data_IF_416776979443
#
_entry.id   IF_416776979443
#
_cell.length_a   1.000
_cell.length_b   1.000
_cell.length_c   1.000
_cell.angle_alpha   90.00
_cell.angle_beta   90.00
_cell.angle_gamma   90.00
#
_symmetry.space_group_name_H-M   'P 1'
#
loop_
_entity.id
_entity.type
_entity.pdbx_description
1 polymer ?
#
# COMPACT_ATOMS: atom_id res chain seq x y z
N UNK A 1 1.93 15.27 12.55
CA UNK A 1 3.12 14.73 12.22
C UNK A 1 4.14 15.98 11.87
N UNK A 2 5.00 16.12 12.02
CA UNK A 2 6.09 17.08 11.95
C UNK A 2 6.91 15.89 11.08
N UNK A 3 6.31 16.03 9.75
CA UNK A 3 7.11 15.31 8.33
C UNK A 3 8.61 16.23 8.25
N UNK A 4 9.44 15.63 8.10
CA UNK A 4 10.76 15.99 8.07
C UNK A 4 10.74 15.98 6.99
N UNK A 5 11.14 17.09 5.97
CA UNK A 5 10.95 16.95 4.46
C UNK A 5 12.16 16.18 4.30
N UNK A 6 13.32 16.44 4.80
CA UNK A 6 14.59 15.94 4.62
C UNK A 6 14.82 13.78 4.66
N UNK A 7 14.43 13.92 5.73
CA UNK A 7 13.75 12.63 6.21
C UNK A 7 12.77 11.43 4.91
N UNK A 8 11.69 12.13 4.82
CA UNK A 8 11.12 11.98 3.27
C UNK A 8 11.65 12.28 2.27
N UNK A 9 13.11 13.04 1.58
CA UNK A 9 13.95 12.90 0.58
C UNK A 9 14.40 11.80 0.22
N UNK A 10 15.55 11.13 1.91
CA UNK A 10 15.71 10.42 1.82
C UNK A 10 14.99 9.10 1.93
N UNK A 11 14.29 8.77 2.26
CA UNK A 11 13.18 7.58 2.50
C UNK A 11 12.54 7.21 1.01
N UNK A 12 12.47 8.42 0.29
CA UNK A 12 11.99 8.95 -1.45
C UNK A 12 13.73 8.22 -2.04
N UNK A 13 14.22 8.43 -2.26
CA UNK A 13 15.86 8.36 -2.86
C UNK A 13 15.59 7.02 -3.14
N UNK A 14 15.86 5.96 -1.07
CA UNK A 14 16.13 5.01 -1.42
C UNK A 14 15.04 3.93 -2.04
N UNK A 15 13.75 4.41 -1.70
CA UNK A 15 12.68 4.10 -2.35
C UNK A 15 12.68 3.69 -3.81
N UNK A 16 12.65 4.97 -4.73
CA UNK A 16 13.38 4.96 -5.79
C UNK A 16 14.56 4.25 -6.56
N UNK A 17 15.37 4.35 -5.39
CA UNK A 17 16.44 2.83 -6.22
C UNK A 17 16.22 1.61 -5.89
N UNK A 18 15.46 1.53 -4.76
CA UNK A 18 14.50 0.11 -5.01
C UNK A 18 13.69 -0.29 -6.14
N UNK A 19 12.80 0.51 -6.46
CA UNK A 19 11.98 0.76 -7.65
C UNK A 19 13.02 0.33 -8.97
N UNK A 20 14.03 0.89 -9.02
CA UNK A 20 15.17 1.22 -10.01
C UNK A 20 15.83 -0.47 -10.50
N UNK A 21 16.25 -1.00 -9.24
CA UNK A 21 16.58 -1.93 -9.54
C UNK A 21 15.75 -3.38 -9.86
N UNK A 22 14.34 -3.36 -9.34
CA UNK A 22 13.14 -4.03 -9.45
C UNK A 22 12.65 -4.13 -10.88
N UNK A 23 13.06 -2.88 -11.20
CA UNK A 23 12.16 -2.70 -13.00
C UNK A 23 13.78 -3.16 -13.71
N UNK A 24 15.06 -3.21 -13.07
CA UNK A 24 16.22 -4.09 -14.19
C UNK A 24 15.86 -5.03 -14.05
N UNK A 25 15.50 -5.79 -13.03
CA UNK A 25 14.55 -7.29 -13.04
C UNK A 25 13.92 -7.29 -13.95
N UNK A 26 13.04 -6.66 -13.91
CA UNK A 26 11.46 -6.64 -14.79
C UNK A 26 11.99 -7.22 -16.29
N UNK A 27 12.79 -6.10 -16.56
CA UNK A 27 13.60 -5.76 -18.18
C UNK A 27 13.72 -6.92 -18.70
N UNK A 28 14.73 -7.64 -17.37
CA UNK A 28 15.29 -9.05 -18.03
C UNK A 28 13.99 -10.19 -18.37
N UNK A 29 13.61 -10.17 -17.09
CA UNK A 29 12.34 -11.26 -17.01
C UNK A 29 11.73 -10.76 -18.77
N UNK A 30 11.17 -9.68 -18.53
CA UNK A 30 10.11 -9.44 -20.14
C UNK A 30 11.24 -9.86 -21.53
N UNK A 31 12.37 -9.96 -21.44
CA UNK A 31 13.39 -9.97 -22.44
C UNK A 31 13.34 -11.93 -22.61
N UNK A 32 12.70 -12.56 -21.63
CA UNK A 32 12.91 -14.12 -21.95
C UNK A 32 14.00 -14.25 -21.12
N UNK A 33 15.10 -13.77 -20.26
CA UNK A 33 16.24 -13.76 -19.65
C UNK A 33 15.97 -13.61 -18.24
N UNK A 34 15.14 -14.39 -17.37
CA UNK A 34 14.82 -13.98 -15.87
C UNK A 34 16.01 -14.37 -15.14
N UNK A 35 16.76 -13.35 -13.96
CA UNK A 35 18.01 -13.37 -13.54
C UNK A 35 17.06 -14.17 -11.92
N UNK A 36 17.76 -15.42 -11.58
CA UNK A 36 17.48 -16.51 -10.74
C UNK A 36 17.84 -15.95 -9.47
N UNK A 37 18.19 -14.08 -9.06
CA UNK A 37 18.42 -13.39 -7.98
C UNK A 37 17.44 -12.24 -7.88
N UNK A 38 16.36 -12.29 -9.01
CA UNK A 38 15.38 -11.35 -9.12
C UNK A 38 14.82 -11.01 -7.74
N UNK A 39 14.34 -9.27 -7.98
CA UNK A 39 13.30 -8.99 -6.67
C UNK A 39 12.12 -9.78 -7.40
N UNK A 40 11.32 -10.34 -5.93
CA UNK A 40 10.16 -10.55 -5.89
C UNK A 40 9.23 -10.27 -7.00
N UNK A 41 8.41 -10.93 -7.89
CA UNK A 41 7.35 -10.28 -8.71
C UNK A 41 7.63 -9.42 -9.37
N UNK A 42 9.22 -9.27 -9.78
CA UNK A 42 9.65 -8.51 -11.03
C UNK A 42 9.54 -9.16 -12.32
N UNK A 43 8.20 -9.91 -12.92
CA UNK A 43 7.73 -10.54 -13.57
C UNK A 43 6.42 -9.70 -14.50
N UNK A 44 5.86 -10.14 -15.70
CA UNK A 44 4.98 -9.24 -16.63
C UNK A 44 4.19 -10.25 -16.03
N UNK A 45 2.84 -9.00 -16.06
CA UNK A 45 1.30 -8.99 -15.69
C UNK A 45 0.33 -8.38 -16.93
N UNK A 46 -0.53 -9.18 -17.52
CA UNK A 46 -1.47 -8.49 -18.02
C UNK A 46 -1.45 -7.08 -17.53
N UNK A 47 -1.79 -6.30 -18.12
CA UNK A 47 -2.59 -4.49 -18.29
C UNK A 47 -3.82 -4.78 -17.36
N UNK A 48 -4.63 -5.46 -18.25
CA UNK A 48 -6.13 -5.65 -17.62
C UNK A 48 -5.88 -5.76 -16.12
N UNK A 49 -5.31 -6.68 -15.22
CA UNK A 49 -5.08 -7.59 -14.45
C UNK A 49 -4.70 -6.33 -13.67
N UNK A 50 -3.69 -5.13 -13.84
CA UNK A 50 -2.84 -3.92 -13.43
C UNK A 50 -4.77 -3.26 -13.12
N UNK A 51 -5.33 -2.77 -14.54
CA UNK A 51 -6.59 -2.26 -14.14
C UNK A 51 -7.75 -2.74 -13.22
N UNK A 52 -7.83 -3.79 -13.08
CA UNK A 52 -8.68 -4.54 -12.36
C UNK A 52 -8.48 -4.73 -10.80
N UNK A 53 -7.09 -4.24 -10.65
CA UNK A 53 -6.62 -4.52 -9.01
C UNK A 53 -6.85 -3.01 -9.03
N UNK A 54 -6.53 -1.86 -9.98
CA UNK A 54 -6.75 -0.94 -9.28
C UNK A 54 -8.02 -0.45 -9.13
N UNK A 55 -9.12 -0.84 -9.71
CA UNK A 55 -10.26 -0.43 -9.90
C UNK A 55 -10.90 -1.06 -8.67
N UNK A 56 -10.59 -2.25 -8.30
CA UNK A 56 -10.82 -2.66 -6.78
C UNK A 56 -10.46 -2.11 -5.55
N UNK A 57 -9.09 -1.68 -5.77
CA UNK A 57 -8.58 -0.55 -4.91
C UNK A 57 -9.97 0.67 -4.68
N UNK A 58 -9.92 1.17 -6.06
CA UNK A 58 -10.94 2.50 -5.99
C UNK A 58 -12.10 2.45 -5.17
N UNK A 59 -12.74 1.42 -5.99
CA UNK A 59 -14.21 0.85 -4.90
C UNK A 59 -14.06 0.84 -3.39
N UNK A 60 -12.82 0.54 -2.83
CA UNK A 60 -12.66 0.08 -1.42
C UNK A 60 -12.15 1.22 -1.13
N UNK A 61 -11.44 2.29 -1.82
CA UNK A 61 -11.80 3.24 -1.15
C UNK A 61 -13.25 4.45 -1.02
N UNK A 62 -13.72 4.54 -2.16
CA UNK A 62 -14.96 4.79 -2.03
C UNK A 62 -15.67 4.49 -1.35
N UNK A 63 -16.11 2.97 -1.13
CA UNK A 63 -16.49 2.80 0.08
C UNK A 63 -16.41 3.48 1.06
N UNK A 64 -14.91 3.10 1.77
CA UNK A 64 -13.80 3.90 2.82
C UNK A 64 -14.44 5.65 2.59
N UNK A 65 -14.55 6.51 1.98
CA UNK A 65 -15.11 7.77 2.13
C UNK A 65 -16.43 7.79 2.53
N UNK A 66 -17.35 7.36 1.27
CA UNK A 66 -18.83 7.20 1.64
C UNK A 66 -19.10 6.88 3.32
N UNK A 67 -18.19 5.89 3.64
CA UNK A 67 -18.57 5.36 5.44
C UNK A 67 -18.65 6.41 6.32
N UNK A 68 -17.40 6.93 5.91
CA UNK A 68 -16.68 7.91 6.20
C UNK A 68 -17.50 9.15 7.05
N UNK A 69 -18.14 10.05 5.81
CA UNK A 69 -19.30 10.35 5.73
C UNK A 69 -20.75 10.05 6.37
N UNK A 70 -20.96 9.07 6.11
CA UNK A 70 -22.36 8.35 6.75
C UNK A 70 -22.09 8.42 7.86
N UNK A 71 -21.12 8.33 8.95
CA UNK A 71 -20.77 7.81 10.22
C UNK A 71 -19.99 9.15 10.82
N UNK A 72 -19.93 10.84 9.88
CA UNK A 72 -19.53 11.84 10.89
C UNK A 72 -18.21 11.88 10.88
N UNK A 73 -17.47 10.94 10.29
CA UNK A 73 -15.43 10.91 10.35
C UNK A 73 -14.98 11.61 9.91
N UNK A 74 -15.41 12.34 8.36
CA UNK A 74 -15.15 12.87 7.49
C UNK A 74 -13.96 14.27 8.55
N UNK A 75 -14.81 14.80 9.60
CA UNK A 75 -13.92 16.17 10.05
C UNK A 75 -12.56 15.60 10.74
N UNK A 76 -12.69 14.20 11.38
CA UNK A 76 -11.64 13.48 11.65
C UNK A 76 -10.60 13.31 11.03
N UNK A 77 -10.29 13.90 9.74
CA UNK A 77 -9.23 13.64 8.89
C UNK A 77 -8.05 13.93 9.31
N UNK A 78 -6.93 13.18 8.98
CA UNK A 78 -5.91 14.15 9.09
C UNK A 78 -5.09 15.10 7.95
N UNK A 79 -4.61 16.33 8.74
CA UNK A 79 -3.79 16.65 7.18
C UNK A 79 -2.50 16.03 6.95
N UNK A 80 -2.25 16.16 5.48
CA UNK A 80 -0.64 15.81 5.27
C UNK A 80 -0.44 17.20 4.08
N UNK A 81 0.71 16.75 4.02
CA UNK A 81 1.92 18.10 3.04
C UNK A 81 1.30 17.29 1.44
N UNK A 82 1.81 18.12 0.42
CA UNK A 82 1.63 17.64 -1.02
C UNK A 82 3.12 16.89 -1.25
N UNK A 83 4.49 16.83 -0.68
CA UNK A 83 5.66 16.09 -0.66
C UNK A 83 5.02 15.00 0.08
N UNK A 84 4.39 14.98 1.49
CA UNK A 84 3.98 13.59 1.75
C UNK A 84 3.35 12.80 0.76
N UNK A 85 1.96 13.46 0.33
CA UNK A 85 1.36 12.91 -0.61
C UNK A 85 1.98 11.84 -2.23
N UNK A 86 3.29 13.08 -2.53
CA UNK A 86 3.86 12.46 -3.08
C UNK A 86 4.54 11.39 -3.11
N UNK A 87 5.58 11.09 -1.44
CA UNK A 87 6.29 10.26 -1.09
C UNK A 87 5.25 9.01 -0.81
N UNK A 88 3.71 9.20 -0.48
CA UNK A 88 3.11 7.95 -0.09
C UNK A 88 3.11 7.05 -1.84
N UNK A 89 3.49 7.60 -2.90
CA UNK A 89 3.61 6.74 -4.47
C UNK A 89 4.51 6.11 -4.39
N UNK A 90 5.52 6.46 -3.95
CA UNK A 90 7.10 6.03 -3.26
C UNK A 90 7.26 4.66 -2.64
N UNK A 91 6.07 5.32 -1.23
CA UNK A 91 5.94 4.22 -0.16
C UNK A 91 5.20 3.01 -0.42
N UNK A 92 4.07 3.18 -1.63
CA UNK A 92 3.16 2.06 -1.81
C UNK A 92 4.30 0.83 -2.92
N UNK A 93 5.16 1.26 -3.51
CA UNK A 93 5.89 0.51 -4.05
C UNK A 93 6.61 -0.40 -3.39
N UNK A 94 7.12 0.23 -1.99
CA UNK A 94 8.39 -0.41 -1.04
C UNK A 94 7.33 -1.46 -0.14
N UNK A 95 6.09 -0.64 0.16
CA UNK A 95 5.49 -1.42 0.94
C UNK A 95 4.76 -2.72 0.12
N UNK A 96 4.42 -3.02 -0.88
CA UNK A 96 4.25 -3.93 -1.73
C UNK A 96 5.36 -5.05 -1.88
N UNK A 97 6.48 -4.44 -2.27
CA UNK A 97 7.66 -5.25 -2.68
C UNK A 97 8.18 -6.09 -0.93
N UNK A 98 8.11 -5.56 0.50
CA UNK A 98 8.17 -5.97 1.48
C UNK A 98 6.84 -6.92 1.82
N UNK A 99 5.66 -6.46 1.47
CA UNK A 99 4.35 -7.52 1.99
C UNK A 99 4.13 -8.26 1.30
N UNK A 100 4.35 -8.00 0.06
CA UNK A 100 3.43 -9.03 -1.15
C UNK A 100 4.94 -9.69 -2.03
N UNK A 101 5.43 -9.27 -1.40
CA UNK A 101 6.94 -9.66 -2.40
C UNK A 101 7.92 -10.00 -1.10
N UNK A 102 8.28 -9.76 -0.22
CA UNK A 102 9.13 -10.44 0.62
C UNK A 102 8.42 -11.44 1.77
N UNK A 103 7.15 -10.78 2.29
CA UNK A 103 6.75 -11.22 3.49
C UNK A 103 5.36 -12.13 2.70
N UNK A 104 5.59 -13.58 2.31
CA UNK A 104 5.15 -14.35 1.57
C UNK A 104 5.16 -16.24 1.56
N UNK A 105 4.18 -16.79 2.18
CA UNK A 105 4.15 -18.05 2.45
C UNK A 105 3.87 -18.80 1.15
N UNK A 106 5.24 -19.57 0.79
CA UNK A 106 5.41 -20.13 -0.45
C UNK A 106 5.40 -21.26 -0.32
N UNK A 107 5.49 -22.90 -0.87
CA UNK A 107 5.33 -23.84 -0.83
C UNK A 107 5.19 -24.76 0.27
N UNK A 108 3.77 -23.96 0.99
CA UNK A 108 3.32 -25.07 2.17
C UNK A 108 1.78 -25.28 1.97
N UNK A 109 1.29 -25.02 0.28
CA UNK A 109 -0.15 -25.02 0.04
C UNK A 109 -0.89 -23.93 0.08
N UNK A 110 -1.88 -24.07 -0.48
CA UNK A 110 -3.26 -22.48 -0.71
C UNK A 110 -3.68 -22.18 1.10
N UNK A 111 -4.06 -22.96 2.19
CA UNK A 111 -4.12 -22.72 2.81
C UNK A 111 -3.02 -22.11 3.90
N UNK A 112 -1.85 -23.01 4.12
CA UNK A 112 -0.84 -21.70 4.33
C UNK A 112 -0.71 -20.67 3.94
N UNK A 113 -0.70 -20.00 2.85
CA UNK A 113 -0.61 -18.99 1.88
C UNK A 113 -1.56 -18.06 1.67
N UNK A 114 -2.83 -18.11 2.15
CA UNK A 114 -3.77 -17.42 3.08
C UNK A 114 -3.33 -16.82 3.88
N UNK A 115 -3.31 -17.96 5.19
CA UNK A 115 -3.37 -17.98 6.89
C UNK A 115 -1.81 -17.01 6.97
N UNK A 116 -1.13 -16.83 6.02
CA UNK A 116 0.48 -15.82 5.80
C UNK A 116 -0.31 -14.63 5.32
N UNK A 117 -0.83 -14.32 4.42
CA UNK A 117 -1.39 -13.54 3.56
C UNK A 117 -2.12 -12.50 4.96
N UNK A 118 -3.54 -13.45 5.58
CA UNK A 118 -3.81 -12.94 6.43
C UNK A 118 -3.25 -12.17 7.77
N UNK A 119 -2.38 -12.49 7.97
CA UNK A 119 -1.33 -12.46 8.85
C UNK A 119 -0.77 -11.39 8.59
N UNK A 120 -0.21 -11.35 7.80
CA UNK A 120 0.56 -9.77 7.00
C UNK A 120 0.13 -8.83 7.15
N UNK A 121 -1.45 -9.34 6.21
CA UNK A 121 -2.88 -7.78 6.44
C UNK A 121 -3.18 -7.61 7.44
N UNK A 122 -3.14 -8.36 8.64
CA UNK A 122 -3.35 -7.76 10.19
C UNK A 122 -1.94 -6.99 10.94
N UNK A 123 -0.59 -7.29 10.53
CA UNK A 123 0.64 -6.74 10.62
C UNK A 123 0.69 -5.48 9.78
N UNK A 124 -0.10 -5.28 8.62
CA UNK A 124 0.34 -4.31 7.55
C UNK A 124 -0.30 -3.20 8.10
N UNK A 125 -1.83 -3.73 8.54
CA UNK A 125 -2.80 -2.48 9.45
C UNK A 125 -2.34 -1.83 10.10
N UNK A 126 -2.01 -3.15 11.41
CA UNK A 126 -1.25 -2.77 12.43
C UNK A 126 -0.02 -1.62 12.53
N UNK A 127 0.61 -1.56 11.80
CA UNK A 127 1.78 -0.88 11.56
C UNK A 127 1.79 0.40 11.16
N UNK A 128 0.46 0.83 10.75
CA UNK A 128 -0.19 2.31 10.10
C UNK A 128 -0.81 2.80 12.03
N UNK A 129 -0.60 4.15 12.01
CA UNK A 129 -0.59 4.53 13.60
C UNK A 129 -1.93 5.04 13.45
N UNK A 130 -3.28 4.24 13.49
CA UNK A 130 -4.95 4.84 13.95
C UNK A 130 -5.16 4.56 14.54
N UNK A 131 -4.51 3.62 15.85
CA UNK A 131 -5.13 3.18 17.17
C UNK A 131 -3.91 3.27 17.82
N UNK A 132 -3.03 3.86 17.54
CA UNK A 132 -1.75 4.12 18.57
C UNK A 132 -0.86 5.34 18.14
N UNK A 133 -0.50 6.36 19.04
CA UNK A 133 0.69 6.88 19.00
C UNK A 133 1.75 7.06 19.27
N UNK A 134 3.27 7.81 18.78
CA UNK A 134 3.94 7.68 19.89
C UNK A 134 4.97 9.22 19.43
N UNK A 135 4.94 9.91 19.96
CA UNK A 135 5.14 11.19 19.93
C UNK A 135 6.76 11.28 20.12
N UNK A 136 7.46 12.20 19.91
CA UNK A 136 8.57 12.89 21.05
C UNK A 136 8.47 13.13 22.41
N UNK A 137 7.51 13.67 22.84
CA UNK A 137 7.07 14.13 23.85
C UNK A 137 6.04 13.23 24.67
N UNK A 138 5.83 12.25 24.25
CA UNK A 138 4.52 10.98 24.94
C UNK A 138 4.76 9.77 24.81
N UNK A 139 4.85 8.87 26.01
CA UNK A 139 5.09 7.38 25.38
C UNK A 139 4.27 7.16 24.81
N UNK A 140 4.52 5.62 23.77
CA UNK A 140 3.46 5.00 23.25
C UNK A 140 2.40 4.88 23.93
N UNK A 141 1.08 5.25 23.65
CA UNK A 141 -0.42 5.21 24.38
C UNK A 141 -1.45 4.56 22.92
N UNK A 142 -2.20 3.55 23.04
CA UNK A 142 -3.38 3.22 22.37
C UNK A 142 -4.79 4.39 22.28
N UNK A 143 -5.33 5.02 21.18
CA UNK A 143 -5.73 5.54 20.26
C UNK A 143 -7.33 5.15 19.76
N UNK A 144 -7.56 3.92 20.54
CA UNK A 144 -8.69 3.24 20.48
C UNK A 144 -9.85 4.00 20.47
N UNK A 145 -9.49 5.56 18.87
CA UNK A 145 -10.81 5.81 18.46
C UNK A 145 -11.94 4.75 17.15
N UNK A 146 -13.20 5.66 17.65
CA UNK A 146 -14.12 5.26 15.98
C UNK A 146 -13.44 5.08 14.57
N UNK A 147 -12.78 6.55 14.21
CA UNK A 147 -12.20 6.64 13.44
C UNK A 147 -10.88 5.87 13.23
N UNK A 148 -9.89 5.83 13.61
CA UNK A 148 -8.76 4.43 14.02
C UNK A 148 -9.07 3.40 13.55
N UNK A 149 -9.97 2.90 14.31
CA UNK A 149 -10.81 1.29 14.24
C UNK A 149 -11.53 1.14 12.55
N UNK A 150 -12.04 2.26 11.95
CA UNK A 150 -12.59 2.59 10.95
C UNK A 150 -11.24 2.55 9.59
N UNK A 151 -10.45 3.35 10.21
CA UNK A 151 -9.07 3.01 9.12
C UNK A 151 -8.21 2.57 8.97
N UNK A 152 -8.48 1.43 10.39
CA UNK A 152 -7.27 0.17 10.34
C UNK A 152 -8.35 -1.22 9.43
N UNK A 153 -9.45 -0.94 9.38
CA UNK A 153 -10.25 -1.94 9.03
C UNK A 153 -10.24 -1.79 7.56
N UNK A 154 -10.09 -0.27 7.15
CA UNK A 154 -10.25 0.12 5.26
C UNK A 154 -8.74 -0.35 4.90
N UNK A 155 -7.77 -0.34 5.74
CA UNK A 155 -6.00 -0.80 5.36
C UNK A 155 -6.62 -2.19 5.21
N UNK A 156 -6.74 -2.58 6.14
CA UNK A 156 -6.96 -4.05 6.27
C UNK A 156 -7.64 -5.00 5.00
N UNK A 157 -8.50 -4.46 4.95
CA UNK A 157 -9.46 -4.65 3.58
C UNK A 157 -8.86 -4.52 1.91
N UNK A 158 -7.85 -3.35 2.32
CA UNK A 158 -7.15 -3.19 0.83
C UNK A 158 -5.61 -4.14 1.05
N UNK A 159 -5.42 -3.97 2.16
CA UNK A 159 -4.78 -5.61 1.88
C UNK A 159 -4.45 -6.61 1.69
N UNK A 160 -6.05 -7.24 2.12
CA UNK A 160 -6.34 -7.95 1.54
C UNK A 160 -6.55 -8.78 0.12
N UNK A 161 -7.43 -7.13 -0.34
CA UNK A 161 -7.48 -7.26 -1.76
C UNK A 161 -5.68 -7.53 -2.57
N UNK A 162 -5.12 -6.62 -2.24
CA UNK A 162 -3.61 -6.98 -2.82
C UNK A 162 -2.92 -7.85 -2.83
N UNK A 163 -3.44 -8.82 -1.79
CA UNK A 163 -2.82 -10.39 -1.81
C UNK A 163 -3.95 -11.22 -2.72
N UNK A 164 -5.25 -10.87 -2.49
CA UNK A 164 -5.90 -11.39 -3.58
C UNK A 164 -5.72 -11.46 -4.90
N UNK A 165 -5.33 -10.15 -5.19
CA UNK A 165 -4.38 -10.01 -6.84
C UNK A 165 -2.73 -10.37 -6.76
N UNK A 166 -2.16 -10.53 -5.98
CA UNK A 166 -0.43 -10.89 -6.02
C UNK A 166 -1.32 -12.82 -6.17
N UNK A 167 -1.75 -13.50 -5.86
CA UNK A 167 -2.50 -14.68 -5.84
C UNK A 167 -3.51 -15.36 -6.59
N UNK A 168 -4.14 -14.07 -7.04
CA UNK A 168 -5.16 -14.57 -8.55
C UNK A 168 -4.50 -15.55 -9.63
N UNK A 169 -4.15 -17.05 -9.17
CA UNK A 169 -3.75 -17.68 -10.36
C UNK A 169 -4.01 -17.39 -11.61
N UNK A 170 -5.53 -17.62 -12.04
CA UNK A 170 -5.99 -17.60 -13.33
C UNK A 170 -5.86 -16.08 -13.94
N UNK A 171 -5.56 -15.26 -13.35
CA UNK A 171 -5.20 -13.44 -13.30
C UNK A 171 -3.48 -13.28 -13.38
N UNK A 172 -3.20 -13.59 -12.61
CA UNK A 172 -1.54 -13.51 -12.19
C UNK A 172 -0.69 -14.24 -12.04
N UNK A 173 -0.73 -15.28 -13.03
CA UNK A 173 -0.07 -16.92 -13.44
C UNK A 173 1.03 -16.61 -12.28
N UNK A 174 1.64 -15.85 -13.30
CA UNK A 174 3.10 -15.44 -12.65
C UNK A 174 3.59 -14.93 -11.29
N UNK A 175 2.65 -14.66 -10.68
CA UNK A 175 2.73 -13.80 -9.18
C UNK A 175 3.49 -12.38 -9.09
N UNK A 176 3.33 -11.29 -10.38
CA UNK A 176 3.25 -10.44 -10.71
C UNK A 176 3.25 -9.76 -9.52
N UNK A 177 4.41 -8.74 -9.05
CA UNK A 177 3.65 -7.27 -8.27
C UNK A 177 3.32 -6.66 -8.70
N UNK A 178 3.36 -6.20 -10.25
CA UNK A 178 2.38 -4.88 -10.76
C UNK A 178 1.09 -5.13 -10.08
N UNK A 179 0.46 -5.62 -10.22
CA UNK A 179 -1.09 -5.58 -9.74
C UNK A 179 -1.36 -4.90 -8.39
N UNK A 180 -0.41 -5.13 -7.55
CA UNK A 180 -0.04 -4.74 -6.11
C UNK A 180 0.22 -3.45 -6.41
N UNK A 181 0.94 -2.79 -7.02
CA UNK A 181 1.80 -1.75 -7.00
C UNK A 181 0.65 -0.78 -7.76
N UNK A 182 -0.22 -1.43 -8.83
CA UNK A 182 -0.80 -0.50 -9.45
C UNK A 182 -2.49 -0.27 -8.54
N UNK A 183 -3.05 -0.95 -8.05
CA UNK A 183 -3.43 -1.03 -6.77
C UNK A 183 -3.52 -0.15 -5.94
N UNK A 184 -2.19 -0.73 -5.39
CA UNK A 184 -2.06 0.51 -3.82
C UNK A 184 -1.86 2.37 -4.52
N UNK A 185 -0.73 2.08 -5.54
CA UNK A 185 -0.74 3.37 -6.07
C UNK A 185 -1.95 4.08 -6.40
N UNK A 186 -3.08 3.17 -7.37
CA UNK A 186 -4.19 3.86 -7.30
C UNK A 186 -4.91 4.31 -6.07
N UNK A 187 -5.37 3.70 -5.15
CA UNK A 187 -5.62 3.93 -3.63
C UNK A 187 -4.76 5.26 -3.39
N UNK A 188 -3.68 5.59 -3.16
CA UNK A 188 -3.14 6.82 -2.36
C UNK A 188 -3.03 7.72 -3.46
N UNK A 189 -3.30 7.56 -4.87
CA UNK A 189 -3.70 9.26 -5.56
C UNK A 189 -5.54 9.03 -5.28
N UNK A 190 -6.02 8.45 -4.99
CA UNK A 190 -7.03 8.49 -4.67
C UNK A 190 -7.37 9.13 -3.37
N UNK A 191 -6.53 8.79 -2.20
CA UNK A 191 -6.55 9.44 -0.91
C UNK A 191 -6.45 11.01 -0.87
N UNK A 192 -5.07 11.50 -1.69
CA UNK A 192 -4.65 12.47 -2.10
C UNK A 192 -5.38 13.20 -2.63
N UNK A 193 -6.20 12.82 -3.82
CA UNK A 193 -7.63 13.39 -4.41
C UNK A 193 -8.54 13.98 -3.67
N UNK A 194 -9.06 13.21 -2.75
CA UNK A 194 -10.21 13.05 -2.04
C UNK A 194 -9.48 14.14 -0.86
N UNK A 195 -8.43 14.07 0.21
CA UNK A 195 -7.92 15.07 1.14
C UNK A 195 -7.65 16.47 0.31
N UNK A 196 -7.11 16.44 -0.77
CA UNK A 196 -7.30 17.51 -1.56
C UNK A 196 -8.27 18.39 -1.88
N UNK A 197 -9.32 17.61 -2.17
CA UNK A 197 -11.13 18.27 -2.07
C UNK A 197 -11.75 18.66 -1.06
N UNK A 198 -11.30 17.92 0.11
CA UNK A 198 -11.86 18.24 1.16
C UNK A 198 -11.16 19.20 2.30
N UNK A 199 -9.96 19.55 1.35
CA UNK A 199 -9.05 20.80 2.32
C UNK A 199 -8.31 20.10 2.99
N UNK A 200 -7.58 19.25 3.22
CA UNK A 200 -7.02 18.48 4.23
C UNK A 200 -5.47 18.36 3.45
N UNK A 201 -4.89 18.90 2.24
CA UNK A 201 -3.81 18.65 1.97
C UNK A 201 -3.56 20.29 2.47
N UNK A 202 -2.21 20.34 3.06
CA UNK A 202 -1.88 21.80 3.54
C UNK A 202 -0.41 21.96 3.25
N UNK A 203 -0.16 22.89 2.41
CA UNK A 203 1.45 23.35 2.14
C UNK A 203 1.91 22.48 1.38
N UNK A 204 3.54 22.66 1.38
CA UNK A 204 4.28 21.70 0.32
C UNK A 204 4.94 20.43 1.39
N UNK A 205 5.38 21.25 2.24
CA UNK A 205 5.91 19.87 3.28
C UNK A 205 5.81 20.60 5.16
#
# INVERSE_FOLDING_TARGET
MNDNPLLLLVCAAAGLYAAWLWAADFRTARAGRPNPRALPGAVPASVWVCVVAAMGALAITTAETWGEIRLGLSEQQSKMTVLFGLYTLVAAFIEELIFRGFIVVEGRGAGMRWAGAVGASVLFAALHPFLWDWSKNQPFHLTLTAKGWFSTWAVLASSLWFYAMRFAARLNPKASLLPCVAAHGAKNIAVFAIKAAQGYVVGWW
#
